data_IF_621073973410
#
_entry.id   IF_621073973410
#
_cell.length_a   1.000
_cell.length_b   1.000
_cell.length_c   1.000
_cell.angle_alpha   90.00
_cell.angle_beta   90.00
_cell.angle_gamma   90.00
#
_symmetry.space_group_name_H-M   'P 1'
#
loop_
_entity.id
_entity.type
_entity.pdbx_description
1 polymer ?
#
# COMPACT_ATOMS: atom_id res chain seq x y z
N UNK A 1 3.45 -15.79 10.74
CA UNK A 1 2.44 -14.93 10.88
C UNK A 1 2.11 -14.45 12.32
N UNK A 2 2.95 -15.32 13.46
CA UNK A 2 2.83 -15.12 14.82
C UNK A 2 3.12 -13.84 15.17
N UNK A 3 3.42 -12.88 14.48
CA UNK A 3 3.69 -11.65 14.99
C UNK A 3 2.48 -10.65 15.06
N UNK A 4 2.13 -10.81 14.64
CA UNK A 4 0.76 -10.33 14.66
C UNK A 4 -0.25 -10.35 15.55
N UNK A 5 -0.90 -11.53 15.84
CA UNK A 5 -1.30 -12.02 17.05
C UNK A 5 -0.85 -11.42 18.39
N UNK A 6 0.54 -11.64 18.38
CA UNK A 6 0.88 -10.68 19.52
C UNK A 6 1.79 -9.29 19.43
N UNK A 7 1.00 -8.69 18.55
CA UNK A 7 1.13 -7.33 18.05
C UNK A 7 -0.23 -6.79 18.91
N UNK A 8 -1.04 -7.13 18.56
CA UNK A 8 -2.59 -7.19 19.58
C UNK A 8 -3.15 -7.58 20.93
N UNK A 9 -1.50 -8.09 21.36
CA UNK A 9 -1.40 -8.90 22.41
C UNK A 9 -0.80 -8.40 23.22
N UNK A 10 -0.14 -6.83 23.04
CA UNK A 10 0.67 -6.69 23.59
C UNK A 10 0.31 -6.09 24.97
N UNK A 11 0.97 -6.77 26.53
CA UNK A 11 0.86 -5.88 27.29
C UNK A 11 1.49 -4.67 27.38
N UNK A 12 0.79 -3.24 27.64
CA UNK A 12 1.50 -1.86 28.27
C UNK A 12 0.57 -1.58 29.25
N UNK A 13 1.47 -1.81 30.62
CA UNK A 13 0.33 -1.47 31.63
C UNK A 13 0.52 -0.26 32.11
N UNK A 14 -0.95 0.40 31.98
CA UNK A 14 -1.56 1.34 33.48
C UNK A 14 -2.71 1.30 33.04
N UNK A 15 -4.09 1.30 34.34
CA UNK A 15 -5.24 1.90 34.61
C UNK A 15 -6.51 0.94 34.05
N UNK A 16 -6.45 0.30 33.29
CA UNK A 16 -8.14 -0.36 32.84
C UNK A 16 -7.33 -1.96 32.70
N UNK A 17 -8.01 -2.85 33.26
CA UNK A 17 -8.06 -4.14 32.97
C UNK A 17 -8.01 -4.62 32.13
N UNK A 18 -7.24 -5.23 31.47
CA UNK A 18 -7.24 -5.51 29.83
C UNK A 18 -8.33 -6.73 29.65
N UNK A 19 -9.38 -6.46 28.83
CA UNK A 19 -9.84 -7.38 28.07
C UNK A 19 -9.10 -8.86 27.40
N UNK A 20 -9.06 -9.98 28.09
CA UNK A 20 -8.24 -10.79 27.06
C UNK A 20 -9.34 -11.40 26.29
N UNK A 21 -9.08 -10.50 24.84
CA UNK A 21 -9.71 -11.37 23.74
C UNK A 21 -9.13 -13.00 23.36
N UNK A 22 -9.47 -13.44 23.49
CA UNK A 22 -9.27 -15.18 23.53
C UNK A 22 -10.13 -15.57 22.10
N UNK A 23 -9.53 -14.77 20.81
CA UNK A 23 -10.56 -14.78 19.58
C UNK A 23 -9.47 -15.96 19.02
N UNK A 24 -10.26 -17.10 17.93
CA UNK A 24 -9.63 -17.90 17.01
C UNK A 24 -10.32 -17.30 16.21
N UNK A 25 -8.76 -17.12 15.09
CA UNK A 25 -8.40 -16.40 14.00
C UNK A 25 -7.98 -17.56 12.55
N UNK A 26 -8.78 -18.40 12.05
CA UNK A 26 -8.17 -18.93 10.82
C UNK A 26 -7.56 -18.62 9.18
N UNK A 27 -6.63 -17.94 9.62
CA UNK A 27 -5.99 -16.90 8.28
C UNK A 27 -5.54 -17.91 7.56
N UNK A 28 -5.34 -19.55 7.62
CA UNK A 28 -5.06 -20.46 6.29
C UNK A 28 -6.44 -20.87 5.99
N UNK A 29 -7.39 -21.13 6.36
CA UNK A 29 -8.90 -21.75 5.38
C UNK A 29 -9.51 -20.78 6.02
N UNK A 30 -10.17 -19.40 5.98
CA UNK A 30 -11.09 -18.89 6.10
C UNK A 30 -12.05 -18.48 4.72
N UNK A 31 -12.81 -18.94 4.56
CA UNK A 31 -13.59 -18.90 3.50
C UNK A 31 -14.65 -17.47 3.90
N UNK A 32 -15.11 -17.02 2.91
CA UNK A 32 -16.08 -15.96 2.81
C UNK A 32 -17.46 -16.59 3.64
N UNK A 33 -18.56 -15.81 4.31
CA UNK A 33 -20.00 -16.37 4.19
C UNK A 33 -20.53 -15.90 3.29
N UNK A 34 -21.94 -16.24 2.81
CA UNK A 34 -22.54 -15.52 1.87
C UNK A 34 -23.10 -14.04 2.25
N UNK A 35 -23.17 -13.99 3.31
CA UNK A 35 -22.76 -12.09 3.71
C UNK A 35 -21.60 -11.54 3.53
N UNK A 36 -20.52 -12.21 3.42
CA UNK A 36 -19.28 -11.33 3.11
C UNK A 36 -18.59 -10.99 1.74
N UNK A 37 -19.14 -12.15 1.04
CA UNK A 37 -18.82 -12.89 -0.60
C UNK A 37 -19.16 -11.43 -1.15
N UNK A 38 -19.93 -10.44 -1.49
CA UNK A 38 -19.74 -9.39 -2.37
C UNK A 38 -18.38 -8.52 -1.72
N UNK A 39 -18.03 -8.51 -0.68
CA UNK A 39 -16.88 -7.31 -0.59
C UNK A 39 -16.02 -8.52 -0.30
N UNK A 40 -16.00 -9.23 0.02
CA UNK A 40 -14.62 -10.18 -0.29
C UNK A 40 -14.14 -10.40 -1.55
N UNK A 41 -15.21 -10.51 -2.77
CA UNK A 41 -14.89 -10.46 -3.65
C UNK A 41 -13.94 -9.34 -4.41
N UNK A 42 -14.85 -8.21 -4.06
CA UNK A 42 -14.39 -6.71 -4.58
C UNK A 42 -12.98 -6.38 -4.17
N UNK A 43 -12.49 -6.57 -2.33
CA UNK A 43 -11.24 -6.58 -1.78
C UNK A 43 -10.27 -7.45 -2.19
N UNK A 44 -10.88 -8.79 -2.96
CA UNK A 44 -9.94 -9.68 -3.52
C UNK A 44 -9.31 -9.15 -4.90
N UNK A 45 -10.34 -8.76 -5.65
CA UNK A 45 -9.84 -8.09 -6.91
C UNK A 45 -8.75 -6.98 -6.81
N UNK A 46 -8.60 -6.10 -6.12
CA UNK A 46 -7.50 -4.97 -5.61
C UNK A 46 -6.65 -6.03 -4.84
N UNK A 47 -6.52 -6.78 -4.00
CA UNK A 47 -5.08 -7.51 -3.33
C UNK A 47 -4.35 -8.20 -4.17
N UNK A 48 -4.86 -8.52 -5.28
CA UNK A 48 -4.61 -9.14 -6.71
C UNK A 48 -2.85 -8.84 -7.06
N UNK A 49 -3.44 -7.48 -7.48
CA UNK A 49 -1.91 -6.92 -7.36
C UNK A 49 -1.31 -6.22 -6.24
N UNK A 50 -1.61 -6.69 -5.51
CA UNK A 50 -0.68 -5.81 -4.59
C UNK A 50 0.74 -6.50 -4.42
N UNK A 51 1.24 -7.30 -4.74
CA UNK A 51 2.35 -8.33 -4.45
C UNK A 51 3.61 -7.70 -5.55
N UNK A 52 2.35 -7.27 -6.90
CA UNK A 52 3.31 -6.81 -7.72
C UNK A 52 3.85 -5.24 -7.45
N UNK A 53 3.00 -4.69 -7.17
CA UNK A 53 2.75 -3.29 -6.52
C UNK A 53 4.05 -3.31 -5.60
N UNK A 54 4.38 -4.15 -4.76
CA UNK A 54 5.36 -4.38 -4.36
C UNK A 54 7.12 -4.64 -4.35
N UNK A 55 6.60 -5.67 -5.41
CA UNK A 55 7.81 -5.85 -6.31
C UNK A 55 8.37 -5.11 -7.05
N UNK A 56 7.54 -4.39 -7.37
CA UNK A 56 8.35 -3.12 -8.35
C UNK A 56 8.44 -1.83 -7.90
N UNK A 57 7.98 -1.49 -6.21
CA UNK A 57 8.79 -1.03 -5.92
C UNK A 57 9.65 -1.39 -5.01
N UNK A 58 9.94 -2.43 -4.87
CA UNK A 58 11.03 -3.03 -3.86
C UNK A 58 12.42 -2.88 -4.94
N UNK A 59 12.35 -2.99 -5.95
CA UNK A 59 13.59 -3.03 -7.13
C UNK A 59 13.33 -1.44 -8.00
N UNK A 60 12.96 -0.17 -7.15
CA UNK A 60 12.74 1.13 -7.68
C UNK A 60 14.49 1.89 -7.38
N UNK A 61 14.95 2.16 -8.40
CA UNK A 61 16.42 1.81 -8.19
C UNK A 61 16.30 3.85 -8.61
N UNK A 62 15.52 4.37 -9.10
CA UNK A 62 15.41 6.15 -9.88
C UNK A 62 16.19 6.55 -10.83
N UNK A 63 16.44 7.32 -11.27
CA UNK A 63 17.05 8.23 -12.56
C UNK A 63 18.34 9.26 -12.06
N UNK A 64 18.68 9.01 -10.67
CA UNK A 64 19.43 10.23 -10.00
C UNK A 64 21.11 10.09 -11.27
N UNK A 65 21.44 9.57 -11.39
CA UNK A 65 22.61 9.91 -12.38
C UNK A 65 22.31 10.44 -13.18
N UNK A 66 21.39 9.96 -14.43
CA UNK A 66 20.98 10.60 -15.09
C UNK A 66 20.82 12.51 -15.39
N UNK A 67 19.84 12.30 -14.14
CA UNK A 67 19.32 13.87 -13.72
C UNK A 67 20.36 14.10 -13.00
N UNK A 68 21.36 14.39 -12.33
CA UNK A 68 22.60 15.03 -12.46
C UNK A 68 23.62 15.21 -13.24
N UNK A 69 23.95 14.37 -14.12
CA UNK A 69 24.11 14.90 -15.57
C UNK A 69 23.49 15.74 -16.44
N UNK A 70 22.21 16.09 -16.65
CA UNK A 70 21.41 16.45 -17.30
C UNK A 70 21.54 17.91 -16.67
N UNK A 71 21.61 17.81 -15.29
CA UNK A 71 21.45 19.55 -14.24
C UNK A 71 23.28 20.23 -14.38
N UNK A 72 24.41 19.72 -14.20
CA UNK A 72 25.68 19.81 -14.58
C UNK A 72 25.80 20.23 -15.61
N UNK A 73 25.41 19.37 -16.77
CA UNK A 73 25.55 19.36 -18.29
C UNK A 73 24.38 19.49 -18.88
N UNK A 74 23.95 21.20 -18.75
CA UNK A 74 22.62 20.81 -19.43
C UNK A 74 22.65 21.19 -20.95
N UNK A 75 23.21 20.24 -21.85
CA UNK A 75 22.94 20.00 -23.03
C UNK A 75 21.32 19.44 -23.55
N UNK A 76 21.32 19.35 -24.71
CA UNK A 76 20.18 18.12 -25.04
C UNK A 76 20.10 17.04 -25.12
N UNK A 77 21.58 16.18 -25.46
CA UNK A 77 21.38 14.86 -25.12
C UNK A 77 21.38 14.27 -23.63
N UNK A 78 21.93 15.34 -22.86
CA UNK A 78 22.32 14.86 -21.19
C UNK A 78 20.23 14.86 -21.00
N UNK A 79 20.08 16.07 -21.43
CA UNK A 79 18.19 16.11 -20.78
C UNK A 79 17.51 14.80 -21.32
N UNK A 80 17.86 14.67 -22.84
CA UNK A 80 17.03 13.35 -23.15
C UNK A 80 17.87 11.93 -22.85
N UNK A 81 18.44 11.96 -22.20
CA UNK A 81 18.92 10.80 -21.26
C UNK A 81 18.09 10.75 -19.79
N UNK A 82 17.96 11.99 -19.05
CA UNK A 82 16.88 12.37 -17.78
C UNK A 82 15.99 11.85 -18.29
N UNK A 83 14.97 12.39 -19.47
CA UNK A 83 14.20 12.40 -19.55
C UNK A 83 13.72 10.58 -19.80
N UNK A 84 14.71 9.99 -20.88
CA UNK A 84 14.23 8.52 -20.96
C UNK A 84 14.22 7.92 -19.98
N UNK A 85 15.04 8.15 -19.31
CA UNK A 85 15.43 7.31 -17.98
C UNK A 85 14.39 7.44 -16.64
N UNK A 86 13.92 9.03 -16.46
CA UNK A 86 12.78 9.74 -15.57
C UNK A 86 11.07 8.63 -15.71
N UNK A 87 10.92 9.06 -17.08
CA UNK A 87 10.04 8.81 -18.25
C UNK A 87 8.91 7.47 -17.08
N UNK A 88 9.62 5.98 -17.43
CA UNK A 88 8.81 4.79 -16.98
C UNK A 88 8.96 4.79 -15.58
N UNK A 89 10.03 5.41 -14.89
CA UNK A 89 9.91 5.56 -13.45
C UNK A 89 8.50 6.46 -12.88
N UNK A 90 8.34 7.14 -13.50
CA UNK A 90 7.38 8.01 -12.93
C UNK A 90 5.90 7.48 -13.52
N UNK A 91 6.08 6.93 -14.74
CA UNK A 91 4.97 5.88 -14.90
C UNK A 91 4.22 5.02 -13.66
N UNK A 92 6.02 4.25 -12.76
CA UNK A 92 5.26 3.19 -12.34
C UNK A 92 4.80 4.02 -10.95
N UNK A 93 5.21 5.47 -10.67
CA UNK A 93 4.83 6.42 -9.34
C UNK A 93 3.29 6.75 -10.06
N UNK A 94 2.95 6.95 -11.18
CA UNK A 94 1.36 6.96 -11.36
C UNK A 94 0.65 5.51 -10.96
N UNK A 95 1.04 4.54 -11.23
CA UNK A 95 0.45 2.91 -10.93
C UNK A 95 0.21 2.74 -9.63
N UNK A 96 1.33 3.05 -8.94
CA UNK A 96 1.26 3.08 -7.50
C UNK A 96 -0.10 4.08 -6.95
N UNK A 97 0.12 5.20 -7.49
CA UNK A 97 -0.95 6.05 -6.88
C UNK A 97 -2.40 5.98 -7.52
N UNK A 98 -2.52 5.34 -8.65
CA UNK A 98 -4.10 4.71 -8.61
C UNK A 98 -4.05 3.82 -7.96
N UNK A 99 -3.23 2.50 -7.78
CA UNK A 99 -3.41 1.68 -6.97
C UNK A 99 -4.21 2.29 -5.65
N UNK A 100 -3.53 3.31 -4.89
CA UNK A 100 -3.83 4.10 -3.58
C UNK A 100 -5.18 4.32 -3.62
N UNK A 101 -5.74 4.70 -4.87
CA UNK A 101 -7.34 4.81 -5.19
C UNK A 101 -8.48 3.64 -4.83
N UNK A 102 -7.89 3.02 -5.80
CA UNK A 102 -8.46 1.29 -5.29
C UNK A 102 -8.54 0.67 -4.15
N UNK A 103 -7.41 1.51 -3.09
CA UNK A 103 -7.28 0.76 -1.91
C UNK A 103 -8.70 2.16 -0.92
N UNK A 104 -8.48 2.96 -1.14
CA UNK A 104 -9.29 3.93 -0.81
C UNK A 104 -10.61 3.78 -1.27
N UNK A 105 -11.21 2.95 -2.10
CA UNK A 105 -12.08 2.72 -2.53
C UNK A 105 -13.28 1.52 -1.38
N UNK A 106 -12.14 0.16 -1.30
CA UNK A 106 -12.63 -0.89 -0.61
C UNK A 106 -12.22 -0.95 0.94
N UNK A 107 -11.69 -0.16 1.12
CA UNK A 107 -11.37 0.23 2.50
C UNK A 107 -12.39 0.70 3.69
N UNK A 108 -13.34 1.56 3.23
CA UNK A 108 -14.41 1.55 3.73
C UNK A 108 -15.61 0.72 3.34
N UNK A 109 -15.82 -0.26 2.99
CA UNK A 109 -16.19 -1.14 2.46
C UNK A 109 -16.21 -2.65 3.52
N UNK A 110 -15.06 -2.75 3.60
CA UNK A 110 -14.40 -3.76 5.10
C UNK A 110 -14.62 -3.00 6.08
N UNK A 111 -14.25 -1.94 6.29
CA UNK A 111 -14.64 -1.38 7.78
C UNK A 111 -16.44 -1.49 7.92
N UNK A 112 -17.10 -1.18 6.72
CA UNK A 112 -18.69 -1.24 7.19
C UNK A 112 -19.03 -2.33 7.37
N UNK A 113 -18.42 -3.54 7.09
CA UNK A 113 -18.87 -4.92 7.32
C UNK A 113 -18.01 -5.48 9.00
N UNK A 114 -17.13 -4.86 9.32
CA UNK A 114 -16.23 -5.53 10.21
C UNK A 114 -16.71 -4.30 11.71
N UNK A 115 -17.19 -3.44 11.57
CA UNK A 115 -17.53 -2.31 12.09
C UNK A 115 -18.83 -1.92 12.60
N UNK A 116 -19.14 -2.87 11.93
CA UNK A 116 -21.11 -2.28 11.62
C UNK A 116 -22.10 -3.28 12.37
N UNK A 117 -23.10 -2.28 12.28
CA UNK A 117 -24.53 -3.35 13.41
C UNK A 117 -24.59 -4.09 14.38
N UNK A 118 -25.02 -4.67 15.54
CA UNK A 118 -25.32 -5.33 16.93
C UNK A 118 -24.11 -6.32 17.36
N UNK A 119 -23.46 -6.39 16.58
CA UNK A 119 -21.98 -7.52 16.77
C UNK A 119 -21.03 -6.62 17.63
N UNK A 120 -20.40 -7.55 18.27
CA UNK A 120 -19.17 -6.64 19.28
C UNK A 120 -18.01 -6.78 18.57
N UNK A 121 -16.69 -6.19 18.48
CA UNK A 121 -15.99 -6.26 17.80
C UNK A 121 -14.96 -7.93 17.89
N UNK A 122 -15.14 -8.61 18.53
CA UNK A 122 -15.14 -10.13 19.18
C UNK A 122 -15.61 -11.02 18.17
N UNK A 123 -16.98 -10.59 18.13
CA UNK A 123 -18.06 -11.39 17.44
C UNK A 123 -17.37 -11.32 15.81
N UNK A 124 -17.67 -10.03 15.45
CA UNK A 124 -16.91 -9.52 14.08
C UNK A 124 -15.50 -10.28 13.74
N UNK A 125 -14.62 -10.33 14.73
CA UNK A 125 -13.43 -10.96 14.59
C UNK A 125 -13.52 -12.46 14.07
N UNK A 126 -14.58 -13.60 15.21
CA UNK A 126 -14.91 -14.76 15.38
C UNK A 126 -15.48 -15.20 13.93
N UNK A 127 -16.89 -14.23 13.89
CA UNK A 127 -17.32 -15.03 12.45
C UNK A 127 -17.34 -14.65 10.73
N UNK A 128 -16.50 -13.15 10.91
CA UNK A 128 -16.24 -12.57 9.45
C UNK A 128 -14.85 -12.54 9.34
N UNK A 129 -14.01 -13.95 9.39
CA UNK A 129 -12.65 -14.06 9.24
C UNK A 129 -11.84 -13.96 8.24
N UNK A 130 -12.45 -14.38 6.55
CA UNK A 130 -12.19 -13.48 5.70
C UNK A 130 -12.31 -12.40 5.28
N UNK A 131 -12.96 -11.40 5.97
CA UNK A 131 -12.46 -10.14 5.92
C UNK A 131 -11.34 -9.95 6.70
N UNK A 132 -11.26 -10.28 7.63
CA UNK A 132 -10.80 -9.81 8.46
C UNK A 132 -9.09 -9.87 8.09
N UNK A 133 -9.51 -11.53 7.40
CA UNK A 133 -7.85 -12.01 6.81
C UNK A 133 -7.58 -10.49 5.95
N UNK A 134 -8.75 -10.45 4.58
CA UNK A 134 -8.12 -9.42 4.17
C UNK A 134 -7.63 -8.23 4.16
N UNK A 135 -8.17 -7.38 5.87
CA UNK A 135 -7.75 -6.20 6.53
C UNK A 135 -6.37 -6.72 6.52
N UNK A 136 -6.33 -7.08 7.08
CA UNK A 136 -5.04 -7.22 7.72
C UNK A 136 -3.80 -7.58 6.57
N UNK A 137 -3.97 -8.02 5.57
CA UNK A 137 -3.32 -8.50 4.47
C UNK A 137 -3.15 -7.04 3.86
N UNK A 138 -4.54 -5.74 3.52
CA UNK A 138 -4.51 -4.49 3.38
C UNK A 138 -3.00 -3.88 4.27
N UNK A 139 -3.17 -4.20 5.46
CA UNK A 139 -2.65 -3.20 6.75
C UNK A 139 -1.23 -3.71 6.01
N UNK A 140 -0.62 -4.86 5.88
CA UNK A 140 0.72 -5.44 6.05
C UNK A 140 1.00 -4.99 4.42
N UNK A 141 0.44 -4.84 3.26
CA UNK A 141 0.51 -4.09 2.07
C UNK A 141 0.97 -2.78 2.30
N UNK A 142 0.08 -1.90 3.26
CA UNK A 142 0.60 -0.49 3.61
C UNK A 142 1.89 -0.36 3.81
N UNK A 143 1.53 -1.05 5.39
CA UNK A 143 3.21 -0.99 5.94
C UNK A 143 4.43 -1.56 5.28
N UNK A 144 4.41 -2.57 4.46
CA UNK A 144 5.66 -2.97 3.37
C UNK A 144 5.83 -1.53 2.66
N UNK A 145 4.85 -1.52 1.65
CA UNK A 145 4.98 -0.07 0.95
C UNK A 145 5.80 0.95 1.25
N UNK A 146 4.97 1.71 2.45
CA UNK A 146 5.44 2.78 2.90
C UNK A 146 6.79 2.39 3.47
N UNK A 147 7.30 1.08 4.34
CA UNK A 147 8.38 1.00 4.36
C UNK A 147 9.98 0.93 3.42
N UNK A 148 9.42 0.46 2.04
CA UNK A 148 9.99 0.49 1.06
C UNK A 148 10.18 2.25 0.33
N UNK A 149 8.99 2.72 0.35
CA UNK A 149 8.94 4.37 -0.15
C UNK A 149 9.70 4.99 1.04
N UNK A 150 9.96 4.93 2.26
CA UNK A 150 10.83 5.41 3.16
C UNK A 150 12.36 5.13 2.64
N UNK A 151 12.80 4.40 2.56
CA UNK A 151 14.19 3.60 1.98
C UNK A 151 14.56 4.22 0.60
N UNK A 152 13.51 4.46 0.16
CA UNK A 152 13.79 5.62 -1.51
C UNK A 152 13.45 5.88 -1.21
N UNK A 153 14.96 7.61 -1.48
CA UNK A 153 14.72 8.75 -1.93
C UNK A 153 14.66 9.18 -3.09
N UNK A 154 14.74 8.72 -3.79
CA UNK A 154 15.01 8.46 -5.29
C UNK A 154 13.32 9.00 -6.16
N UNK A 155 12.48 8.55 -5.08
CA UNK A 155 10.80 8.37 -5.44
C UNK A 155 10.88 9.64 -5.91
N UNK A 156 11.07 10.76 -4.96
CA UNK A 156 10.52 12.23 -4.63
C UNK A 156 11.60 13.27 -5.59
N UNK A 157 12.70 12.31 -5.72
CA UNK A 157 13.78 13.43 -6.58
C UNK A 157 13.24 13.48 -7.98
N UNK A 158 13.16 12.16 -8.41
CA UNK A 158 12.61 12.05 -9.82
C UNK A 158 11.53 12.73 -10.35
N UNK A 159 10.57 12.20 -9.62
CA UNK A 159 8.79 12.98 -9.61
C UNK A 159 9.14 14.71 -9.29
N UNK A 160 9.97 15.33 -8.99
CA UNK A 160 10.44 16.59 -9.22
C UNK A 160 11.00 16.80 -10.06
N UNK A 161 11.84 16.11 -10.34
CA UNK A 161 12.46 16.60 -11.64
C UNK A 161 11.86 16.36 -12.91
N UNK A 162 10.83 15.10 -13.26
CA UNK A 162 9.85 15.29 -14.05
C UNK A 162 9.14 16.10 -14.23
N UNK A 163 8.28 16.93 -12.72
CA UNK A 163 7.36 18.02 -12.90
C UNK A 163 7.95 19.17 -13.62
N UNK A 164 9.50 19.72 -13.04
CA UNK A 164 9.81 20.69 -13.65
C UNK A 164 10.24 20.67 -15.43
N UNK A 165 10.66 19.35 -15.44
CA UNK A 165 10.80 19.39 -17.08
C UNK A 165 9.95 19.51 -17.93
N UNK A 166 8.23 18.74 -17.18
CA UNK A 166 7.23 19.38 -17.98
C UNK A 166 6.73 20.60 -17.55
N UNK A 167 6.98 21.50 -17.05
CA UNK A 167 6.68 22.73 -16.93
C UNK A 167 7.21 23.61 -17.85
N UNK A 168 8.84 23.49 -18.34
CA UNK A 168 9.35 24.19 -18.67
C UNK A 168 9.20 23.92 -20.20
N UNK A 169 8.93 22.62 -20.82
CA UNK A 169 8.25 22.05 -21.97
C UNK A 169 6.86 22.64 -22.35
N UNK A 170 5.95 23.13 -21.28
CA UNK A 170 4.87 23.81 -21.52
C UNK A 170 4.98 25.01 -21.60
N UNK A 171 5.76 26.32 -21.26
CA UNK A 171 6.34 27.52 -21.58
C UNK A 171 6.87 27.69 -22.66
N UNK A 172 7.71 26.93 -23.76
CA UNK A 172 8.11 26.91 -24.91
C UNK A 172 7.30 26.25 -26.27
#
# INVERSE_FOLDING_TARGET
>A
MGKLLSLLARDDSNCCSPQKYDVFLDFENAQPTEGEKAVYEEVQQVLLSSEGILQELGVYKGAGKEIREAINTPNEECQRRAWTAVLPLVTKLKRFYDFSLELEGIVPKILGELCSGAMTPTQHLETQQALVKQFAEILEFVLKFDEYKMKTPAIQNDFSYYRRTVSRQRMT
#
